data_IF_674202747137
#
_entry.id   IF_674202747137
#
_cell.length_a   1.000
_cell.length_b   1.000
_cell.length_c   1.000
_cell.angle_alpha   90.00
_cell.angle_beta   90.00
_cell.angle_gamma   90.00
#
_symmetry.space_group_name_H-M   'P 1'
#
loop_
_entity.id
_entity.type
_entity.pdbx_description
1 polymer ?
#
# COMPACT_ATOMS: atom_id res chain seq x y z
N UNK A 1 16.91 7.33 -16.73
CA UNK A 1 16.79 6.54 -15.32
C UNK A 1 16.18 5.32 -15.34
N UNK A 2 16.37 4.16 -14.62
CA UNK A 2 16.02 3.06 -14.47
C UNK A 2 15.35 2.74 -13.57
N UNK A 3 13.95 1.99 -13.71
CA UNK A 3 12.86 1.75 -12.85
C UNK A 3 12.94 0.29 -12.67
N UNK A 4 14.05 -0.34 -12.49
CA UNK A 4 14.55 -1.91 -12.15
C UNK A 4 13.31 -2.81 -11.74
N UNK A 5 13.11 -2.37 -9.87
CA UNK A 5 12.12 -3.08 -9.51
C UNK A 5 10.57 -2.70 -9.41
N UNK A 6 10.67 -1.70 -9.86
CA UNK A 6 9.00 -0.90 -10.24
C UNK A 6 8.55 -1.37 -11.66
N UNK A 7 9.05 -1.47 -12.66
CA UNK A 7 9.37 -2.31 -14.11
C UNK A 7 8.94 -3.81 -13.85
N UNK A 8 9.75 -4.50 -12.96
CA UNK A 8 9.81 -6.00 -12.45
C UNK A 8 8.34 -6.13 -11.69
N UNK A 9 8.07 -5.59 -10.85
CA UNK A 9 6.77 -5.43 -10.14
C UNK A 9 5.62 -5.03 -10.82
N UNK A 10 5.24 -4.12 -12.07
CA UNK A 10 4.34 -4.39 -12.99
C UNK A 10 4.24 -5.36 -13.92
N UNK A 11 5.74 -6.09 -14.58
CA UNK A 11 5.30 -7.16 -15.13
C UNK A 11 5.15 -8.15 -14.43
N UNK A 12 5.07 -8.64 -13.18
CA UNK A 12 4.90 -9.61 -11.85
C UNK A 12 3.75 -9.57 -11.77
N UNK A 13 3.04 -8.17 -11.76
CA UNK A 13 1.47 -7.61 -10.91
C UNK A 13 0.25 -7.38 -12.06
N UNK A 14 -0.62 -7.31 -11.95
CA UNK A 14 -1.79 -6.57 -12.62
C UNK A 14 -2.09 -5.24 -12.48
N UNK A 15 -1.10 -4.51 -11.52
CA UNK A 15 -1.22 -3.60 -10.73
C UNK A 15 -0.97 -2.41 -11.24
N UNK A 16 -1.56 -1.00 -11.48
CA UNK A 16 -1.57 0.10 -11.98
C UNK A 16 -0.16 1.24 -11.48
N UNK A 17 0.42 2.17 -12.37
CA UNK A 17 0.97 2.89 -11.78
C UNK A 17 0.70 4.54 -11.78
N UNK A 18 0.00 5.35 -10.92
CA UNK A 18 -0.37 6.34 -10.99
C UNK A 18 0.65 7.39 -10.73
N UNK A 19 1.04 8.68 -10.78
CA UNK A 19 1.57 9.55 -10.34
C UNK A 19 0.80 10.98 -10.46
N UNK A 20 0.54 11.53 -9.27
CA UNK A 20 -0.59 12.83 -9.31
C UNK A 20 0.41 13.70 -8.74
N UNK A 21 0.32 15.38 -8.85
CA UNK A 21 0.77 16.34 -8.14
C UNK A 21 -0.51 16.70 -6.78
N UNK A 22 0.38 17.07 -5.68
CA UNK A 22 -0.16 17.02 -4.59
C UNK A 22 -1.06 18.81 -4.82
N UNK A 23 -2.57 18.10 -4.42
CA UNK A 23 -3.36 19.42 -4.63
C UNK A 23 -3.08 21.16 -4.49
N UNK A 24 -1.98 21.14 -3.27
CA UNK A 24 -2.15 22.25 -2.29
C UNK A 24 -0.38 22.82 -2.37
N UNK A 25 0.30 22.33 -3.65
CA UNK A 25 1.98 22.50 -3.73
C UNK A 25 2.49 21.85 -2.77
N UNK A 26 3.13 20.93 -3.12
CA UNK A 26 3.72 20.15 -2.09
C UNK A 26 4.85 18.79 -2.97
N UNK A 27 4.29 18.23 -3.83
CA UNK A 27 4.91 17.23 -4.91
C UNK A 27 4.27 16.83 -5.67
N UNK A 28 4.75 15.87 -5.45
CA UNK A 28 4.36 14.52 -6.74
C UNK A 28 4.04 13.38 -5.76
N UNK A 29 3.24 12.88 -5.80
CA UNK A 29 3.17 11.12 -5.32
C UNK A 29 2.97 9.76 -6.31
N UNK A 30 3.70 9.29 -6.54
CA UNK A 30 3.44 7.72 -7.03
C UNK A 30 2.92 6.55 -6.21
N UNK A 31 2.05 6.05 -6.34
CA UNK A 31 1.07 5.46 -6.14
C UNK A 31 1.01 3.73 -7.16
N UNK A 32 1.38 2.52 -6.82
CA UNK A 32 1.47 1.61 -7.26
C UNK A 32 0.41 0.63 -6.82
N UNK A 33 -0.50 0.04 -7.30
CA UNK A 33 -1.74 -0.98 -6.78
C UNK A 33 -2.59 -1.68 -7.65
N UNK A 34 -3.52 -2.21 -7.54
CA UNK A 34 -4.92 -2.63 -7.99
C UNK A 34 -5.24 -1.51 -8.35
N UNK A 35 -5.98 -1.54 -9.84
CA UNK A 35 -6.74 -0.11 -10.06
C UNK A 35 -7.67 0.08 -9.63
N UNK A 36 -8.42 -0.91 -8.95
CA UNK A 36 -9.85 -0.33 -7.70
C UNK A 36 -9.34 0.21 -6.85
N UNK A 37 -8.04 -0.06 -5.86
CA UNK A 37 -7.16 0.71 -4.95
C UNK A 37 -6.69 1.99 -5.85
N UNK A 38 -5.74 2.50 -6.86
CA UNK A 38 -5.09 3.51 -7.06
C UNK A 38 -6.76 4.33 -7.36
N UNK A 39 -7.66 3.92 -8.25
CA UNK A 39 -8.86 5.48 -8.46
C UNK A 39 -9.90 5.86 -7.03
N UNK A 40 -10.04 4.74 -5.81
CA UNK A 40 -10.64 5.37 -4.98
C UNK A 40 -9.52 6.07 -4.14
N UNK A 41 -7.83 5.60 -4.23
CA UNK A 41 -7.19 6.56 -3.76
C UNK A 41 -7.13 7.94 -4.34
N UNK A 42 -6.52 7.75 -5.48
CA UNK A 42 -6.99 9.14 -6.33
C UNK A 42 -8.42 9.95 -6.07
N UNK A 43 -9.58 9.68 -6.35
CA UNK A 43 -10.62 10.48 -6.00
C UNK A 43 -10.79 10.93 -4.45
N UNK A 44 -10.12 9.86 -3.31
CA UNK A 44 -10.14 10.68 -1.92
C UNK A 44 -8.83 11.91 -2.25
N UNK A 45 -7.85 11.63 -2.65
CA UNK A 45 -6.74 12.87 -2.64
C UNK A 45 -7.41 14.40 -3.58
N UNK A 46 -8.10 14.20 -4.72
CA UNK A 46 -8.56 15.16 -5.52
C UNK A 46 -10.07 15.37 -5.12
N UNK A 47 -10.16 14.91 -3.57
CA UNK A 47 -11.57 15.19 -2.90
C UNK A 47 -11.80 16.34 -2.14
N UNK A 48 -12.61 16.64 -1.48
CA UNK A 48 -11.96 17.49 -0.17
C UNK A 48 -11.31 17.40 0.62
N UNK A 49 -11.27 18.64 1.46
CA UNK A 49 -9.60 18.74 1.99
C UNK A 49 -9.69 17.91 3.18
N UNK A 50 -10.73 17.11 3.89
CA UNK A 50 -10.59 16.10 4.66
C UNK A 50 -10.52 14.28 4.19
N UNK A 51 -11.25 14.56 2.92
CA UNK A 51 -10.77 13.28 2.23
C UNK A 51 -8.99 13.33 1.47
N UNK A 52 -8.74 14.27 1.18
CA UNK A 52 -7.37 14.60 0.76
C UNK A 52 -6.53 14.71 1.92
N UNK A 53 -6.55 14.87 3.22
CA UNK A 53 -5.52 14.85 4.76
C UNK A 53 -5.96 13.61 5.05
N UNK A 54 -6.92 12.57 4.90
CA UNK A 54 -7.22 11.59 5.38
C UNK A 54 -6.41 10.37 4.57
N UNK A 55 -6.68 10.58 3.10
CA UNK A 55 -5.74 9.81 2.48
C UNK A 55 -4.35 9.93 2.58
N UNK A 56 -3.74 11.04 2.77
CA UNK A 56 -2.33 11.81 3.01
C UNK A 56 -1.66 11.03 4.47
N UNK A 57 -2.76 11.07 5.50
CA UNK A 57 -2.51 10.07 6.64
C UNK A 57 -1.88 8.78 6.54
N UNK A 58 -3.43 7.70 5.68
CA UNK A 58 -2.69 6.44 5.22
C UNK A 58 -1.57 6.27 4.59
N UNK A 59 -1.22 6.98 3.82
CA UNK A 59 0.03 7.14 3.02
C UNK A 59 1.35 7.27 3.88
N UNK A 60 1.23 7.91 4.50
CA UNK A 60 2.50 8.38 5.46
C UNK A 60 2.25 7.43 7.09
N UNK A 61 1.15 7.08 6.98
CA UNK A 61 1.54 5.99 8.04
C UNK A 61 1.38 4.15 8.34
N UNK A 62 1.66 4.09 6.73
CA UNK A 62 1.68 2.98 6.16
C UNK A 62 2.75 2.84 5.64
N UNK A 63 4.18 2.95 5.86
CA UNK A 63 4.98 2.74 4.59
C UNK A 63 5.11 1.68 4.09
N UNK A 64 4.46 0.60 4.51
CA UNK A 64 4.67 -0.47 3.71
C UNK A 64 3.47 -0.65 2.60
N UNK A 65 2.46 0.31 2.41
CA UNK A 65 1.65 0.80 1.08
C UNK A 65 2.50 0.96 -0.02
N UNK A 66 2.66 0.25 -0.93
CA UNK A 66 3.71 0.74 -2.39
C UNK A 66 2.95 2.23 -2.84
N UNK A 67 3.26 3.04 -2.50
CA UNK A 67 3.84 4.52 -2.53
C UNK A 67 4.92 5.42 -1.77
N UNK A 68 5.18 6.58 -2.83
CA UNK A 68 6.39 7.46 -2.71
C UNK A 68 5.81 8.82 -2.95
N UNK A 69 6.78 9.62 -2.13
CA UNK A 69 6.28 11.40 -2.35
C UNK A 69 7.65 12.04 -2.77
N UNK A 70 7.97 12.78 -4.01
CA UNK A 70 9.01 13.30 -4.29
C UNK A 70 8.58 15.13 -4.36
N UNK A 71 9.49 15.68 -4.71
CA UNK A 71 9.65 17.49 -5.44
C UNK A 71 8.67 17.05 -6.51
N UNK A 72 9.68 16.23 -7.49
CA UNK A 72 9.36 15.85 -8.71
C UNK A 72 8.64 14.45 -9.28
N UNK A 73 8.03 14.45 -10.30
CA UNK A 73 7.56 12.99 -10.84
C UNK A 73 8.84 12.11 -10.71
N UNK A 74 9.93 12.46 -11.23
CA UNK A 74 10.76 11.55 -11.48
C UNK A 74 11.60 11.15 -9.88
N UNK A 75 11.64 12.16 -8.98
CA UNK A 75 12.34 11.65 -7.53
C UNK A 75 10.69 11.15 -6.65
N UNK A 76 9.90 10.84 -6.96
CA UNK A 76 9.12 9.95 -6.59
C UNK A 76 8.89 8.54 -6.92
N UNK A 77 8.89 8.74 -8.69
CA UNK A 77 9.22 7.24 -9.17
C UNK A 77 10.70 6.66 -8.65
N UNK A 78 11.61 7.39 -8.26
CA UNK A 78 13.06 6.92 -8.11
C UNK A 78 12.60 6.18 -6.69
N UNK A 79 11.95 7.10 -5.74
CA UNK A 79 11.66 6.99 -4.18
C UNK A 79 10.78 5.83 -4.57
N UNK A 80 10.02 5.28 -5.10
CA UNK A 80 9.20 4.35 -5.33
C UNK A 80 9.71 2.82 -5.95
N UNK A 81 10.25 3.04 -6.72
CA UNK A 81 11.32 2.08 -7.31
C UNK A 81 11.86 1.63 -6.22
N UNK A 82 12.69 2.12 -5.64
CA UNK A 82 13.54 1.62 -4.05
C UNK A 82 12.93 0.95 -3.20
N UNK A 83 12.07 1.78 -2.67
CA UNK A 83 11.03 0.99 -1.67
C UNK A 83 10.32 0.29 -2.35
N UNK A 84 10.09 -0.47 -3.59
CA UNK A 84 9.51 -1.52 -4.18
C UNK A 84 10.78 -2.62 -4.31
N UNK A 85 12.11 -2.16 -4.24
CA UNK A 85 13.28 -3.08 -4.35
C UNK A 85 13.11 -3.40 -2.92
N UNK A 86 13.66 -2.70 -1.85
CA UNK A 86 12.93 -3.19 -0.17
C UNK A 86 12.20 -3.93 0.02
N UNK A 87 11.06 -3.76 -0.60
CA UNK A 87 9.54 -4.88 -0.36
C UNK A 87 9.25 -6.10 -0.76
N UNK A 88 9.90 -6.35 -1.92
CA UNK A 88 9.82 -7.29 -2.89
C UNK A 88 11.42 -8.20 -3.47
N UNK A 89 11.49 -9.24 -3.54
CA UNK A 89 12.41 -10.16 -4.16
C UNK A 89 11.54 -10.42 -5.23
N UNK A 90 12.32 -10.30 -6.50
CA UNK A 90 11.72 -10.93 -8.16
C UNK A 90 13.10 -12.15 -8.13
N UNK A 91 12.01 -13.23 -8.54
CA UNK A 91 12.27 -14.07 -9.16
C UNK A 91 12.05 -14.62 -10.89
N UNK A 92 12.67 -15.08 -11.37
CA UNK A 92 12.18 -15.31 -12.77
C UNK A 92 11.42 -16.54 -12.79
N UNK A 93 9.76 -16.25 -13.68
CA UNK A 93 8.76 -17.71 -13.56
C UNK A 93 9.59 -18.76 -14.25
N UNK A 94 9.53 -19.79 -13.95
CA UNK A 94 9.95 -21.31 -14.65
C UNK A 94 9.40 -21.53 -16.13
N UNK A 95 7.80 -20.48 -16.54
CA UNK A 95 7.52 -20.60 -17.79
C UNK A 95 7.78 -19.71 -18.55
N UNK A 96 9.21 -19.10 -18.24
CA UNK A 96 10.42 -18.11 -18.77
C UNK A 96 9.57 -16.49 -19.21
N UNK A 97 8.55 -15.97 -19.16
CA UNK A 97 8.21 -14.68 -19.16
C UNK A 97 7.73 -13.70 -18.53
N UNK A 98 7.80 -13.88 -17.03
CA UNK A 98 7.02 -13.00 -16.18
C UNK A 98 8.18 -13.28 -14.94
N UNK A 99 8.05 -12.52 -14.60
CA UNK A 99 8.73 -12.02 -12.95
C UNK A 99 7.67 -12.29 -11.70
N UNK A 100 7.78 -13.38 -10.99
CA UNK A 100 7.60 -13.21 -9.94
C UNK A 100 8.03 -12.40 -8.47
N UNK A 101 7.04 -11.70 -8.16
CA UNK A 101 7.47 -10.82 -6.71
C UNK A 101 6.87 -11.41 -5.71
N UNK A 102 8.18 -11.37 -5.05
CA UNK A 102 7.76 -12.35 -3.44
C UNK A 102 7.90 -11.10 -2.56
N UNK A 103 6.99 -10.72 -1.79
CA UNK A 103 6.77 -10.07 -0.22
C UNK A 103 8.12 -10.24 0.22
N UNK A 104 8.70 -9.48 1.06
CA UNK A 104 9.90 -9.64 1.85
C UNK A 104 9.17 -9.60 3.44
N UNK A 105 8.12 -9.30 3.38
CA UNK A 105 7.32 -9.13 4.56
C UNK A 105 5.97 -10.05 4.68
N UNK A 106 5.98 -10.92 5.97
CA UNK A 106 4.63 -11.55 5.62
C UNK A 106 3.36 -10.45 6.59
N UNK A 107 2.25 -9.94 5.97
CA UNK A 107 1.15 -9.33 6.41
C UNK A 107 -0.17 -10.38 6.15
N UNK A 108 -0.33 -10.85 7.43
CA UNK A 108 -1.69 -11.84 7.20
C UNK A 108 -2.90 -11.22 8.14
N UNK A 109 -4.06 -11.95 7.72
CA UNK A 109 -5.31 -11.80 9.11
C UNK A 109 -6.00 -12.73 8.78
N UNK A 110 -6.63 -13.15 10.31
CA UNK A 110 -7.12 -14.29 10.55
C UNK A 110 -8.40 -14.49 9.69
N UNK A 111 -8.78 -15.66 9.78
CA UNK A 111 -9.97 -16.04 9.08
C UNK A 111 -11.23 -15.70 10.15
N UNK A 112 -12.12 -15.57 10.20
CA UNK A 112 -13.21 -15.31 10.81
C UNK A 112 -13.36 -16.90 11.49
N UNK A 113 -13.75 -17.35 12.50
CA UNK A 113 -13.39 -19.24 13.11
C UNK A 113 -14.87 -19.17 14.20
N UNK A 114 -15.24 -20.29 14.19
CA UNK A 114 -16.43 -19.98 15.59
C UNK A 114 -15.73 -20.51 16.62
N UNK A 115 -16.42 -20.11 18.11
CA UNK A 115 -15.29 -20.45 19.36
C UNK A 115 -15.34 -21.78 19.39
N UNK A 116 -13.87 -22.06 19.35
CA UNK A 116 -13.12 -23.44 19.85
C UNK A 116 -13.08 -24.17 18.43
N UNK A 117 -13.09 -23.35 17.10
CA UNK A 117 -11.96 -23.50 15.93
C UNK A 117 -10.38 -23.35 16.08
N UNK A 118 -9.68 -24.00 15.13
CA UNK A 118 -8.73 -23.50 15.19
C UNK A 118 -8.65 -22.28 14.08
N UNK A 119 -7.28 -21.47 14.17
CA UNK A 119 -7.28 -19.87 13.40
C UNK A 119 -6.87 -20.26 12.37
N UNK A 120 -7.30 -19.99 11.38
CA UNK A 120 -6.64 -20.08 9.97
C UNK A 120 -6.46 -18.20 9.90
N UNK A 121 -5.16 -17.98 8.75
CA UNK A 121 -4.38 -17.18 8.74
C UNK A 121 -4.46 -16.96 6.52
N UNK A 122 -4.65 -15.91 6.38
CA UNK A 122 -4.58 -15.49 5.11
C UNK A 122 -3.08 -14.50 4.56
N UNK A 123 -2.89 -14.04 3.35
CA UNK A 123 -2.21 -13.35 3.12
C UNK A 123 -2.99 -11.94 2.88
N UNK A 124 -2.59 -10.72 3.42
CA UNK A 124 -3.48 -9.73 3.15
C UNK A 124 -3.06 -9.43 1.61
N UNK A 125 -4.34 -8.56 0.80
CA UNK A 125 -3.53 -7.74 -0.31
C UNK A 125 -3.56 -6.27 -0.18
N UNK A 126 -3.41 -5.39 -0.84
CA UNK A 126 -3.28 -3.97 -0.69
C UNK A 126 -4.60 -4.09 -1.19
N UNK A 127 -5.37 -4.38 -2.15
CA UNK A 127 -7.32 -4.25 -2.38
C UNK A 127 -7.49 -4.47 -1.16
N UNK A 128 -7.47 -5.24 -0.70
CA UNK A 128 -8.09 -5.58 0.70
C UNK A 128 -7.99 -4.31 1.64
N UNK A 129 -7.04 -4.08 2.28
CA UNK A 129 -6.59 -2.81 2.69
C UNK A 129 -7.48 -1.63 2.54
N UNK A 130 -7.57 -1.41 1.13
CA UNK A 130 -8.06 -0.32 0.30
C UNK A 130 -9.73 -0.54 0.45
N UNK A 131 -9.95 -1.64 0.38
CA UNK A 131 -11.60 -2.43 0.89
C UNK A 131 -11.99 -1.60 2.02
N UNK A 132 -11.09 -1.95 3.29
CA UNK A 132 -11.40 -1.76 4.79
C UNK A 132 -11.48 -0.15 4.58
N UNK A 133 -10.95 0.72 3.99
CA UNK A 133 -11.03 1.91 4.34
C UNK A 133 -12.05 3.14 3.68
N UNK A 134 -13.05 2.38 2.88
CA UNK A 134 -14.21 2.76 2.29
C UNK A 134 -15.16 3.01 3.43
N UNK A 135 -15.70 4.08 3.28
CA UNK A 135 -16.72 4.86 4.24
C UNK A 135 -17.13 6.22 3.87
N UNK A 136 -18.72 6.32 4.23
CA UNK A 136 -18.48 7.68 3.79
C UNK A 136 -18.14 8.82 4.91
N UNK A 137 -17.73 8.66 5.47
CA UNK A 137 -17.30 9.12 6.93
C UNK A 137 -16.10 10.44 6.59
N UNK A 138 -16.29 11.37 7.09
CA UNK A 138 -15.62 12.30 6.93
C UNK A 138 -13.85 12.47 7.36
N UNK A 139 -13.67 11.33 7.86
CA UNK A 139 -12.17 10.84 8.97
C UNK A 139 -12.68 9.71 8.68
N UNK A 140 -12.64 9.07 7.42
CA UNK A 140 -12.50 7.38 6.67
C UNK A 140 -11.19 6.59 7.24
N UNK A 141 -10.35 7.26 7.65
CA UNK A 141 -9.10 6.43 7.45
C UNK A 141 -9.10 6.39 9.28
N UNK A 142 -9.15 7.39 10.05
CA UNK A 142 -8.57 7.53 11.34
C UNK A 142 -9.87 6.32 12.21
N UNK A 143 -11.40 6.94 11.65
CA UNK A 143 -12.40 5.93 11.70
C UNK A 143 -11.96 4.55 11.50
N UNK A 144 -11.16 3.92 10.34
CA UNK A 144 -10.95 2.40 10.15
C UNK A 144 -9.92 2.21 11.47
N UNK A 145 -8.95 3.08 11.15
CA UNK A 145 -7.97 2.76 12.58
C UNK A 145 -8.02 2.64 13.73
N UNK A 146 -8.87 3.55 14.39
CA UNK A 146 -9.56 3.25 15.62
C UNK A 146 -10.58 2.28 15.87
N UNK A 147 -11.08 1.52 14.80
CA UNK A 147 -12.44 -0.07 14.72
C UNK A 147 -12.04 -0.89 14.46
N UNK A 148 -10.66 -1.02 13.76
CA UNK A 148 -9.47 -1.78 13.66
C UNK A 148 -9.75 -3.11 14.06
N UNK A 149 -9.56 -4.68 14.12
CA UNK A 149 -8.99 -5.70 14.69
C UNK A 149 -9.48 -6.52 14.14
N UNK A 150 -9.06 -7.80 14.68
CA UNK A 150 -9.04 -9.18 14.89
C UNK A 150 -10.14 -9.66 13.26
N UNK A 151 -11.55 -9.31 14.15
CA UNK A 151 -12.77 -9.04 13.71
C UNK A 151 -13.45 -7.99 12.74
N UNK A 152 -12.80 -7.05 12.73
CA UNK A 152 -13.48 -5.69 11.76
C UNK A 152 -12.19 -5.24 11.13
N UNK A 153 -12.62 -4.53 9.86
CA UNK A 153 -11.21 -4.44 8.87
C UNK A 153 -9.94 -4.97 9.53
N UNK A 154 -9.99 -6.24 9.04
CA UNK A 154 -8.99 -6.91 9.65
C UNK A 154 -7.14 -6.68 8.78
N UNK A 155 -7.90 -6.68 7.57
CA UNK A 155 -6.79 -6.14 6.05
C UNK A 155 -5.76 -4.78 6.63
N UNK A 156 -6.70 -3.75 7.19
CA UNK A 156 -6.23 -2.75 7.91
C UNK A 156 -5.45 -3.11 8.82
N UNK A 157 -6.29 -3.59 9.90
CA UNK A 157 -5.72 -4.22 11.28
C UNK A 157 -4.29 -4.96 11.26
N UNK A 158 -4.07 -5.50 10.14
CA UNK A 158 -2.43 -6.44 10.19
C UNK A 158 -1.56 -5.64 9.66
N UNK A 159 -1.93 -4.22 8.66
CA UNK A 159 -1.02 -3.24 8.67
C UNK A 159 -0.86 -2.28 8.89
N UNK A 160 -1.55 -1.60 10.42
CA UNK A 160 -1.45 -1.07 11.37
C UNK A 160 -0.49 -1.69 12.51
N UNK A 161 -0.96 -2.40 12.51
CA UNK A 161 0.08 -3.39 13.34
C UNK A 161 1.04 -3.94 13.18
N UNK A 162 1.17 -3.81 11.89
CA UNK A 162 2.99 -4.27 11.43
C UNK A 162 3.96 -3.45 12.35
N UNK A 163 5.09 -4.35 12.51
CA UNK A 163 6.62 -3.87 13.12
C UNK A 163 7.12 -3.45 12.44
N UNK A 164 7.57 -2.21 12.14
CA UNK A 164 8.34 -1.67 11.59
C UNK A 164 9.97 -1.69 11.85
N UNK A 165 10.45 -2.74 11.71
CA UNK A 165 11.89 -3.10 12.87
C UNK A 165 12.88 -3.92 11.52
N UNK A 166 14.34 -3.39 11.96
CA UNK A 166 15.09 -3.89 10.81
C UNK A 166 15.41 -3.35 9.57
N UNK A 167 15.54 -4.23 8.76
CA UNK A 167 15.54 -3.88 7.01
C UNK A 167 14.42 -2.96 6.54
N UNK A 168 12.84 -2.85 7.15
CA UNK A 168 11.73 -1.86 7.44
C UNK A 168 11.60 -1.12 8.10
N UNK A 169 12.41 -0.49 8.95
CA UNK A 169 12.74 0.45 9.72
C UNK A 169 13.32 1.72 8.72
N UNK A 170 13.86 1.83 7.56
CA UNK A 170 13.80 2.99 6.81
C UNK A 170 12.97 2.88 5.91
N UNK A 171 11.80 2.23 5.47
CA UNK A 171 10.57 2.85 4.98
C UNK A 171 9.68 3.58 4.96
N UNK A 172 9.93 4.55 5.96
CA UNK A 172 9.77 5.77 6.64
C UNK A 172 10.33 6.82 5.94
N UNK A 173 11.30 6.73 5.49
CA UNK A 173 11.76 8.24 4.50
C UNK A 173 11.42 7.84 3.39
N UNK A 174 10.22 6.53 2.44
CA UNK A 174 9.84 6.85 1.86
C UNK A 174 8.12 7.00 1.29
N UNK A 175 8.02 7.49 2.99
CA UNK A 175 6.47 7.33 2.62
C UNK A 175 5.77 9.07 2.08
#
# INVERSE_FOLDING_TARGET
>A
MDLIALCKYLEATQDHLGVESERYGGGFRAIVAHRSATDFLFDMLEGDDFQGTETQAFLGDNPLFPSAHGATPQEALQKLDAKIGLLYQFEPSPSGYKWIAKRRFVLKAQYDTEPGEERGWYDVSWSDIVQDLRSNKLYYYEDAKSKCGDSVRRDLHALVSFKYEGEFASLADFA
#
